data_IF_961915456529
#
_entry.id   IF_961915456529
#
_cell.length_a   1.000
_cell.length_b   1.000
_cell.length_c   1.000
_cell.angle_alpha   90.00
_cell.angle_beta   90.00
_cell.angle_gamma   90.00
#
_symmetry.space_group_name_H-M   'P 1'
#
loop_
_entity.id
_entity.type
_entity.pdbx_description
1 polymer ?
2 non-polymer ?
3 non-polymer ?
4 water ?
#
# COMPACT_ATOMS: atom_id res chain seq x y z
N UNK A 7 5.74 9.19 17.03
CA UNK A 7 6.09 8.51 15.78
C UNK A 7 6.84 9.47 14.87
N UNK A 8 7.80 8.90 14.13
CA UNK A 8 8.77 9.68 13.37
C UNK A 8 8.11 10.46 12.23
N UNK A 9 8.56 11.70 12.02
CA UNK A 9 8.06 12.45 10.88
C UNK A 9 9.13 12.89 9.87
N UNK A 10 10.42 12.73 10.17
CA UNK A 10 11.41 13.21 9.21
C UNK A 10 11.68 12.17 8.13
N UNK A 11 12.00 12.66 6.94
CA UNK A 11 12.34 11.90 5.74
C UNK A 11 13.73 11.28 5.87
N UNK A 12 13.96 10.13 5.23
CA UNK A 12 15.28 9.50 5.16
C UNK A 12 15.57 8.93 3.77
N UNK A 13 15.38 9.78 2.75
CA UNK A 13 15.39 9.33 1.37
C UNK A 13 16.78 8.87 0.92
N UNK A 14 17.84 9.48 1.45
CA UNK A 14 19.22 9.09 1.12
C UNK A 14 19.61 7.76 1.73
N UNK A 15 18.81 7.23 2.65
CA UNK A 15 19.13 5.99 3.34
C UNK A 15 18.98 4.81 2.38
N UNK A 16 19.99 3.95 2.27
CA UNK A 16 19.88 2.81 1.34
C UNK A 16 18.77 1.82 1.71
N UNK A 17 18.23 1.89 2.92
CA UNK A 17 17.19 0.92 3.31
C UNK A 17 15.84 1.33 2.76
N UNK A 18 15.53 2.63 2.77
CA UNK A 18 14.34 3.13 2.12
C UNK A 18 14.35 2.84 0.60
N UNK A 19 15.49 3.10 -0.05
CA UNK A 19 15.57 2.88 -1.50
C UNK A 19 15.28 1.42 -1.84
N UNK A 20 15.81 0.50 -1.03
CA UNK A 20 15.71 -0.94 -1.30
C UNK A 20 14.28 -1.44 -1.16
N UNK A 21 13.59 -0.97 -0.11
CA UNK A 21 12.18 -1.27 0.08
C UNK A 21 11.36 -0.94 -1.16
N UNK A 22 11.54 0.24 -1.74
CA UNK A 22 10.69 0.54 -2.91
C UNK A 22 11.24 -0.09 -4.17
N UNK A 23 12.52 -0.43 -4.22
CA UNK A 23 13.00 -1.23 -5.34
C UNK A 23 12.28 -2.56 -5.37
N UNK A 24 12.15 -3.20 -4.21
CA UNK A 24 11.42 -4.45 -4.12
C UNK A 24 10.00 -4.31 -4.65
N UNK A 25 9.32 -3.21 -4.28
CA UNK A 25 7.94 -3.06 -4.71
C UNK A 25 7.84 -2.69 -6.19
N UNK A 26 8.79 -1.90 -6.69
CA UNK A 26 8.81 -1.63 -8.14
C UNK A 26 8.97 -2.92 -8.93
N UNK A 27 9.94 -3.76 -8.57
CA UNK A 27 10.10 -5.02 -9.28
C UNK A 27 8.85 -5.86 -9.22
N UNK A 28 8.22 -5.89 -8.03
CA UNK A 28 6.94 -6.54 -7.86
C UNK A 28 5.91 -5.99 -8.83
N UNK A 29 5.88 -4.65 -9.01
CA UNK A 29 4.96 -4.08 -10.02
C UNK A 29 5.44 -4.36 -11.44
N UNK A 30 6.76 -4.37 -11.64
CA UNK A 30 7.32 -4.69 -13.00
C UNK A 30 7.21 -6.20 -13.15
N UNK A 31 6.01 -6.70 -13.48
CA UNK A 31 5.80 -8.15 -13.55
C UNK A 31 6.55 -8.74 -14.74
N UNK A 32 6.62 -8.02 -15.83
CA UNK A 32 7.28 -8.55 -17.03
C UNK A 32 8.79 -8.31 -17.01
N UNK A 33 9.32 -7.71 -15.97
CA UNK A 33 10.76 -7.65 -15.81
C UNK A 33 11.49 -6.73 -16.76
N UNK A 34 10.81 -5.80 -17.40
CA UNK A 34 11.51 -4.91 -18.33
C UNK A 34 11.95 -3.59 -17.70
N UNK A 35 11.66 -3.36 -16.42
CA UNK A 35 12.16 -2.16 -15.79
C UNK A 35 11.30 -0.94 -15.99
N UNK A 36 10.06 -1.12 -16.50
CA UNK A 36 9.15 0.00 -16.72
C UNK A 36 7.76 -0.40 -16.25
N UNK A 37 7.07 0.53 -15.62
CA UNK A 37 5.69 0.28 -15.24
C UNK A 37 4.85 1.46 -15.70
N UNK A 38 3.54 1.25 -15.83
CA UNK A 38 2.62 2.32 -16.23
C UNK A 38 1.44 2.39 -15.28
N UNK A 39 0.89 3.60 -15.12
CA UNK A 39 -0.36 3.69 -14.35
C UNK A 39 -1.44 2.81 -14.97
N UNK A 40 -1.40 2.61 -16.31
CA UNK A 40 -2.38 1.75 -16.95
C UNK A 40 -2.35 0.34 -16.36
N UNK A 41 -1.14 -0.21 -16.20
CA UNK A 41 -1.01 -1.53 -15.61
C UNK A 41 -1.46 -1.55 -14.17
N UNK A 42 -1.07 -0.51 -13.43
CA UNK A 42 -1.40 -0.47 -12.00
C UNK A 42 -2.92 -0.47 -11.81
N UNK A 43 -3.61 0.35 -12.58
CA UNK A 43 -5.06 0.46 -12.39
C UNK A 43 -5.76 -0.82 -12.83
N UNK A 44 -5.34 -1.39 -13.96
CA UNK A 44 -5.80 -2.70 -14.39
C UNK A 44 -5.67 -3.71 -13.25
N UNK A 45 -4.50 -3.70 -12.60
CA UNK A 45 -4.30 -4.61 -11.48
C UNK A 45 -5.29 -4.31 -10.36
N UNK A 46 -5.53 -3.02 -10.12
CA UNK A 46 -6.47 -2.64 -9.05
C UNK A 46 -7.90 -3.06 -9.37
N UNK A 47 -8.40 -2.67 -10.54
CA UNK A 47 -9.83 -2.89 -10.78
C UNK A 47 -10.14 -4.24 -11.45
N UNK A 48 -9.47 -4.52 -12.56
CA UNK A 48 -9.78 -5.71 -13.34
C UNK A 48 -9.31 -6.99 -12.68
N UNK A 49 -8.35 -6.91 -11.76
CA UNK A 49 -7.75 -8.06 -11.13
C UNK A 49 -8.14 -8.19 -9.66
N UNK A 50 -8.07 -7.10 -8.90
CA UNK A 50 -8.38 -7.17 -7.44
C UNK A 50 -9.88 -6.91 -7.17
N UNK A 51 -10.40 -5.76 -7.56
CA UNK A 51 -11.82 -5.41 -7.25
C UNK A 51 -12.82 -6.34 -7.95
N UNK A 52 -12.58 -6.70 -9.21
CA UNK A 52 -13.52 -7.60 -9.91
C UNK A 52 -13.57 -8.96 -9.20
N UNK A 53 -12.40 -9.46 -8.79
CA UNK A 53 -12.30 -10.78 -8.09
C UNK A 53 -13.04 -10.73 -6.76
N UNK A 54 -12.99 -9.59 -6.06
CA UNK A 54 -13.65 -9.42 -4.74
C UNK A 54 -15.14 -9.04 -4.89
N UNK A 55 -15.63 -8.89 -6.13
CA UNK A 55 -17.05 -8.58 -6.43
C UNK A 55 -17.47 -7.28 -5.72
N UNK A 56 -16.60 -6.27 -5.77
CA UNK A 56 -16.90 -4.97 -5.14
C UNK A 56 -17.97 -4.24 -5.97
N UNK A 57 -18.73 -3.36 -5.33
CA UNK A 57 -19.79 -2.58 -6.01
C UNK A 57 -19.16 -1.55 -6.96
N UNK A 58 -19.88 -1.05 -7.98
CA UNK A 58 -19.31 -0.06 -8.90
C UNK A 58 -18.84 1.18 -8.11
N UNK A 59 -19.64 1.63 -7.13
CA UNK A 59 -19.24 2.77 -6.28
C UNK A 59 -17.94 2.38 -5.54
N UNK A 60 -17.86 1.15 -5.03
CA UNK A 60 -16.65 0.65 -4.31
C UNK A 60 -15.47 0.51 -5.27
N UNK A 61 -15.70 -0.05 -6.46
CA UNK A 61 -14.61 -0.23 -7.44
C UNK A 61 -14.11 1.14 -7.90
N UNK A 62 -15.03 2.06 -8.19
CA UNK A 62 -14.66 3.42 -8.63
C UNK A 62 -13.91 4.12 -7.50
N UNK A 63 -14.37 3.93 -6.26
CA UNK A 63 -13.70 4.57 -5.10
C UNK A 63 -12.28 3.98 -4.97
N UNK A 64 -12.17 2.65 -5.09
CA UNK A 64 -10.85 1.99 -4.97
C UNK A 64 -9.97 2.47 -6.11
N UNK A 65 -10.50 2.45 -7.34
CA UNK A 65 -9.67 2.92 -8.46
C UNK A 65 -9.30 4.40 -8.31
N UNK A 66 -10.22 5.23 -7.78
CA UNK A 66 -9.87 6.63 -7.55
C UNK A 66 -8.71 6.75 -6.58
N UNK A 67 -8.73 5.91 -5.52
CA UNK A 67 -7.67 6.09 -4.56
C UNK A 67 -6.34 5.55 -5.09
N UNK A 68 -6.37 4.47 -5.86
CA UNK A 68 -5.14 3.99 -6.48
C UNK A 68 -4.60 5.00 -7.47
N UNK A 69 -5.47 5.58 -8.31
CA UNK A 69 -4.99 6.57 -9.26
C UNK A 69 -4.30 7.72 -8.51
N UNK A 70 -4.95 8.22 -7.46
CA UNK A 70 -4.39 9.35 -6.71
C UNK A 70 -3.03 8.98 -6.12
N UNK A 71 -2.94 7.79 -5.51
CA UNK A 71 -1.74 7.39 -4.80
C UNK A 71 -0.57 7.32 -5.78
N UNK A 72 -0.78 6.63 -6.89
CA UNK A 72 0.38 6.50 -7.78
C UNK A 72 0.64 7.75 -8.62
N UNK A 73 -0.37 8.58 -8.90
CA UNK A 73 -0.05 9.92 -9.44
C UNK A 73 0.77 10.73 -8.45
N UNK A 74 0.56 10.49 -7.14
CA UNK A 74 1.37 11.13 -6.11
C UNK A 74 2.84 10.80 -6.21
N UNK A 75 3.18 9.63 -6.79
CA UNK A 75 4.54 9.20 -7.08
C UNK A 75 5.07 9.70 -8.41
N UNK A 76 4.22 10.27 -9.23
CA UNK A 76 4.64 10.70 -10.54
C UNK A 76 4.17 9.82 -11.66
N UNK A 77 3.34 8.82 -11.38
CA UNK A 77 2.84 8.00 -12.49
C UNK A 77 1.71 8.70 -13.22
N UNK A 78 1.49 8.28 -14.47
CA UNK A 78 0.36 8.84 -15.21
C UNK A 78 -0.01 7.91 -16.37
N UNK A 79 -1.28 7.98 -16.79
CA UNK A 79 -1.73 7.14 -17.87
C UNK A 79 -0.88 7.44 -19.09
N UNK A 80 -0.42 6.38 -19.74
CA UNK A 80 0.31 6.49 -21.00
C UNK A 80 1.80 6.67 -20.86
N UNK A 81 2.30 6.80 -19.63
CA UNK A 81 3.69 7.13 -19.34
C UNK A 81 4.42 5.92 -18.78
N UNK A 82 5.52 5.53 -19.40
CA UNK A 82 6.35 4.44 -18.87
C UNK A 82 7.32 5.01 -17.83
N UNK A 83 7.35 4.41 -16.62
CA UNK A 83 8.16 4.90 -15.52
C UNK A 83 9.23 3.86 -15.19
N UNK A 84 10.50 4.28 -15.19
CA UNK A 84 11.59 3.38 -14.78
C UNK A 84 11.98 3.68 -13.33
N UNK A 85 12.81 2.81 -12.73
CA UNK A 85 12.93 2.89 -11.25
C UNK A 85 13.53 4.20 -10.73
N UNK A 86 14.53 4.81 -11.35
CA UNK A 86 15.02 6.09 -10.83
C UNK A 86 13.92 7.15 -10.75
N UNK A 87 13.08 7.28 -11.79
CA UNK A 87 12.02 8.26 -11.76
C UNK A 87 10.94 7.87 -10.75
N UNK A 88 10.67 6.56 -10.63
CA UNK A 88 9.72 6.08 -9.59
C UNK A 88 10.21 6.47 -8.20
N UNK A 89 11.48 6.19 -7.94
CA UNK A 89 12.09 6.53 -6.63
C UNK A 89 12.02 8.03 -6.34
N UNK A 90 12.31 8.86 -7.34
CA UNK A 90 12.25 10.30 -7.13
C UNK A 90 10.81 10.76 -6.86
N UNK A 91 9.84 10.19 -7.57
CA UNK A 91 8.46 10.50 -7.25
C UNK A 91 8.01 9.96 -5.91
N UNK A 92 8.67 8.90 -5.42
CA UNK A 92 8.32 8.45 -4.07
C UNK A 92 8.82 9.42 -3.00
N UNK A 93 9.95 10.09 -3.21
CA UNK A 93 10.30 11.16 -2.26
C UNK A 93 9.25 12.24 -2.25
N UNK A 94 8.72 12.59 -3.41
CA UNK A 94 7.71 13.64 -3.40
C UNK A 94 6.44 13.17 -2.74
N UNK A 95 6.01 11.93 -3.03
CA UNK A 95 4.82 11.37 -2.40
C UNK A 95 4.95 11.29 -0.89
N UNK A 96 6.07 10.74 -0.39
CA UNK A 96 6.21 10.64 1.06
C UNK A 96 6.24 12.02 1.70
N UNK A 97 6.86 13.00 1.05
CA UNK A 97 6.85 14.35 1.63
C UNK A 97 5.43 14.91 1.67
N UNK A 98 4.68 14.74 0.59
CA UNK A 98 3.27 15.16 0.62
C UNK A 98 2.53 14.47 1.74
N UNK A 99 2.71 13.16 1.85
CA UNK A 99 1.92 12.40 2.82
C UNK A 99 2.25 12.81 4.24
N UNK A 100 3.52 13.03 4.54
CA UNK A 100 3.84 13.49 5.91
C UNK A 100 3.29 14.88 6.18
N UNK A 101 3.30 15.77 5.18
CA UNK A 101 2.68 17.09 5.39
C UNK A 101 1.18 16.94 5.68
N UNK A 102 0.43 16.19 4.86
CA UNK A 102 -1.00 16.04 5.15
C UNK A 102 -1.22 15.38 6.49
N UNK A 103 -0.33 14.45 6.83
CA UNK A 103 -0.43 13.76 8.10
C UNK A 103 -0.30 14.73 9.26
N UNK A 104 0.72 15.60 9.19
CA UNK A 104 0.98 16.59 10.24
C UNK A 104 -0.10 17.67 10.32
N UNK A 105 -1.02 17.74 9.36
CA UNK A 105 -2.16 18.64 9.47
C UNK A 105 -3.46 17.89 9.69
N UNK A 106 -3.41 16.60 9.97
CA UNK A 106 -4.59 15.75 10.12
C UNK A 106 -5.49 15.83 8.88
N UNK A 107 -4.85 16.00 7.66
CA UNK A 107 -5.51 15.82 6.38
C UNK A 107 -5.52 14.32 6.03
N UNK A 108 -6.57 13.80 5.41
CA UNK A 108 -6.58 12.37 5.11
C UNK A 108 -5.43 12.12 4.11
N UNK A 109 -4.59 11.17 4.44
CA UNK A 109 -3.49 10.82 3.51
C UNK A 109 -3.96 9.93 2.39
N UNK A 110 -3.14 9.85 1.32
CA UNK A 110 -3.57 9.01 0.21
C UNK A 110 -3.57 7.54 0.64
N UNK A 111 -2.67 7.16 1.53
CA UNK A 111 -2.65 5.78 1.97
C UNK A 111 -3.79 5.52 2.94
N UNK A 112 -4.18 6.54 3.70
CA UNK A 112 -5.40 6.39 4.55
C UNK A 112 -6.59 6.17 3.62
N UNK A 113 -6.69 6.90 2.55
CA UNK A 113 -7.90 6.82 1.73
C UNK A 113 -7.94 5.50 0.98
N UNK A 114 -6.78 5.04 0.52
CA UNK A 114 -6.75 3.73 -0.12
C UNK A 114 -7.10 2.63 0.86
N UNK A 115 -6.53 2.68 2.06
CA UNK A 115 -6.86 1.67 3.06
C UNK A 115 -8.34 1.62 3.39
N UNK A 116 -8.98 2.78 3.52
CA UNK A 116 -10.41 2.79 3.79
C UNK A 116 -11.16 2.07 2.68
N UNK A 117 -10.70 2.27 1.44
CA UNK A 117 -11.40 1.72 0.29
C UNK A 117 -11.21 0.23 0.23
N UNK A 118 -10.02 -0.23 0.60
CA UNK A 118 -9.78 -1.67 0.58
C UNK A 118 -10.60 -2.33 1.66
N UNK A 119 -10.58 -1.75 2.87
CA UNK A 119 -11.26 -2.42 3.98
C UNK A 119 -12.76 -2.46 3.74
N UNK A 120 -13.29 -1.48 3.01
CA UNK A 120 -14.73 -1.39 2.78
C UNK A 120 -15.22 -2.54 1.91
N UNK A 121 -14.31 -3.27 1.30
CA UNK A 121 -14.70 -4.40 0.43
C UNK A 121 -15.00 -5.62 1.31
N UNK A 122 -14.06 -5.97 2.21
CA UNK A 122 -14.17 -7.16 3.10
C UNK A 122 -15.27 -7.11 4.16
N UNK A 123 -15.39 -6.01 4.89
CA UNK A 123 -16.37 -5.96 6.02
C UNK A 123 -17.61 -5.18 5.61
N UNK A 124 -17.70 -4.82 4.32
CA UNK A 124 -18.75 -3.94 3.74
C UNK A 124 -18.62 -2.59 4.46
N UNK A 125 -19.72 -1.97 4.87
CA UNK A 125 -19.54 -0.69 5.61
C UNK A 125 -19.86 -0.99 7.08
N UNK A 126 -18.88 -0.80 7.96
CA UNK A 126 -19.10 -1.11 9.39
C UNK A 126 -17.88 -0.91 10.25
N UNK A 127 -17.41 -2.01 10.86
CA UNK A 127 -16.28 -2.06 11.82
C UNK A 127 -14.95 -1.60 11.22
N UNK A 128 -14.77 -1.77 9.91
CA UNK A 128 -13.48 -1.41 9.28
C UNK A 128 -12.37 -2.31 9.80
N UNK A 129 -12.69 -3.59 9.99
CA UNK A 129 -11.73 -4.62 10.46
C UNK A 129 -11.77 -5.78 9.47
N UNK A 130 -10.69 -6.56 9.38
CA UNK A 130 -10.70 -7.70 8.42
C UNK A 130 -10.20 -8.97 9.08
N UNK A 131 -10.80 -10.10 8.65
CA UNK A 131 -10.43 -11.45 9.05
C UNK A 131 -9.07 -11.81 8.46
N UNK A 132 -8.34 -12.71 9.12
CA UNK A 132 -7.12 -13.20 8.51
C UNK A 132 -7.42 -13.90 7.17
N UNK A 133 -8.44 -14.77 7.16
CA UNK A 133 -9.01 -15.32 5.92
C UNK A 133 -9.18 -14.22 4.88
N UNK A 134 -9.64 -13.05 5.31
CA UNK A 134 -9.81 -11.93 4.39
C UNK A 134 -8.46 -11.33 3.99
N UNK A 135 -7.52 -11.20 4.92
CA UNK A 135 -6.23 -10.63 4.54
C UNK A 135 -5.45 -11.57 3.64
N UNK A 136 -5.36 -12.86 4.03
CA UNK A 136 -4.78 -13.89 3.19
C UNK A 136 -5.33 -13.82 1.78
N UNK A 137 -6.65 -13.62 1.67
CA UNK A 137 -7.25 -13.43 0.36
C UNK A 137 -6.62 -12.22 -0.33
N UNK A 138 -6.54 -11.08 0.37
CA UNK A 138 -5.91 -9.90 -0.22
C UNK A 138 -4.45 -10.16 -0.55
N UNK A 139 -3.72 -10.83 0.36
CA UNK A 139 -2.31 -11.04 0.13
C UNK A 139 -2.04 -11.80 -1.14
N UNK A 140 -2.96 -12.71 -1.50
CA UNK A 140 -2.87 -13.59 -2.66
C UNK A 140 -3.40 -12.92 -3.92
N UNK A 141 -4.55 -12.25 -3.82
CA UNK A 141 -5.11 -11.55 -4.96
C UNK A 141 -4.16 -10.44 -5.41
N UNK A 142 -3.81 -9.52 -4.50
CA UNK A 142 -2.91 -8.44 -4.90
C UNK A 142 -1.50 -8.96 -5.18
N UNK A 143 -1.14 -10.12 -4.66
CA UNK A 143 0.20 -10.62 -4.79
C UNK A 143 1.22 -9.95 -3.89
N UNK A 144 0.85 -8.98 -3.06
CA UNK A 144 1.88 -8.37 -2.24
C UNK A 144 2.41 -9.35 -1.20
N UNK A 145 1.65 -10.38 -0.84
CA UNK A 145 2.06 -11.32 0.20
C UNK A 145 1.34 -12.64 -0.06
N UNK A 146 1.71 -13.34 -1.16
CA UNK A 146 0.90 -14.49 -1.59
C UNK A 146 0.98 -15.69 -0.66
N UNK A 147 1.96 -15.77 0.23
CA UNK A 147 2.11 -16.79 1.24
C UNK A 147 0.94 -16.74 2.22
N UNK A 148 0.40 -17.87 2.67
CA UNK A 148 -0.44 -17.86 3.86
C UNK A 148 0.39 -17.74 5.13
N UNK A 149 1.70 -18.00 5.05
CA UNK A 149 2.56 -17.85 6.20
C UNK A 149 2.89 -16.38 6.48
N UNK A 150 3.27 -15.62 5.44
CA UNK A 150 3.60 -14.22 5.69
C UNK A 150 2.40 -13.43 6.21
N UNK A 151 1.19 -13.79 5.79
CA UNK A 151 -0.05 -13.18 6.27
C UNK A 151 -0.18 -13.33 7.77
N UNK A 152 0.29 -14.48 8.26
CA UNK A 152 0.23 -14.75 9.70
C UNK A 152 1.14 -13.81 10.47
N UNK A 153 2.34 -13.54 9.96
CA UNK A 153 3.31 -12.73 10.69
C UNK A 153 2.89 -11.27 10.80
N UNK A 154 2.25 -10.70 9.77
CA UNK A 154 1.76 -9.34 9.88
C UNK A 154 0.70 -9.22 10.98
N UNK A 155 -0.22 -10.19 11.08
CA UNK A 155 -1.25 -10.15 12.13
C UNK A 155 -0.63 -10.35 13.50
N UNK A 156 0.57 -10.93 13.58
CA UNK A 156 1.29 -11.03 14.83
C UNK A 156 2.08 -9.76 15.13
N UNK A 157 2.51 -9.03 14.09
CA UNK A 157 3.23 -7.77 14.23
C UNK A 157 2.32 -6.60 14.62
N UNK A 158 1.07 -6.61 14.19
CA UNK A 158 0.16 -5.49 14.41
C UNK A 158 -0.53 -5.62 15.77
N UNK A 159 -0.90 -4.48 16.35
CA UNK A 159 -1.80 -4.43 17.50
C UNK A 159 -3.18 -4.87 17.02
N UNK A 160 -3.58 -6.09 17.34
CA UNK A 160 -4.86 -6.60 16.86
C UNK A 160 -5.95 -6.21 17.88
N UNK A 161 -7.20 -6.54 17.57
CA UNK A 161 -8.32 -6.32 18.49
C UNK A 161 -8.78 -7.68 19.04
N UNK A 162 -9.89 -7.66 19.80
CA UNK A 162 -10.25 -8.82 20.62
C UNK A 162 -10.85 -9.98 19.84
N UNK A 163 -11.19 -9.80 18.57
CA UNK A 163 -11.66 -10.92 17.75
C UNK A 163 -10.56 -11.53 16.89
N UNK A 164 -9.30 -11.10 17.05
CA UNK A 164 -8.23 -11.53 16.15
C UNK A 164 -8.27 -10.90 14.78
N UNK A 165 -8.83 -9.69 14.68
CA UNK A 165 -9.01 -8.99 13.41
C UNK A 165 -8.21 -7.70 13.40
N UNK A 166 -7.80 -7.27 12.18
CA UNK A 166 -6.94 -6.11 11.99
C UNK A 166 -7.78 -4.88 11.62
N UNK A 167 -7.44 -3.73 12.21
CA UNK A 167 -8.21 -2.49 12.05
C UNK A 167 -7.50 -1.58 11.04
N UNK A 168 -8.27 -0.98 10.14
CA UNK A 168 -7.56 -0.15 9.16
C UNK A 168 -6.87 1.01 9.88
N UNK A 169 -7.33 1.34 11.08
CA UNK A 169 -6.67 2.41 11.89
C UNK A 169 -5.22 1.95 12.18
N UNK A 170 -5.07 0.69 12.59
CA UNK A 170 -3.79 0.07 12.89
C UNK A 170 -2.92 -0.01 11.63
N UNK A 171 -3.50 -0.47 10.53
CA UNK A 171 -2.69 -0.65 9.31
C UNK A 171 -2.22 0.69 8.79
N UNK A 172 -3.05 1.73 8.89
CA UNK A 172 -2.64 3.04 8.40
C UNK A 172 -1.45 3.57 9.19
N UNK A 173 -1.52 3.49 10.52
CA UNK A 173 -0.39 3.88 11.36
C UNK A 173 0.88 3.11 10.99
N UNK A 174 0.76 1.79 10.82
CA UNK A 174 1.91 0.96 10.45
C UNK A 174 2.46 1.34 9.07
N UNK A 175 1.57 1.67 8.13
CA UNK A 175 2.00 2.03 6.77
C UNK A 175 2.75 3.35 6.73
N UNK A 176 2.34 4.34 7.52
CA UNK A 176 3.08 5.60 7.47
C UNK A 176 4.53 5.40 7.95
N UNK A 177 4.75 4.41 8.81
CA UNK A 177 6.09 4.10 9.24
C UNK A 177 6.77 3.24 8.19
N UNK A 178 6.02 2.27 7.64
CA UNK A 178 6.65 1.24 6.83
C UNK A 178 7.08 1.77 5.46
N UNK A 179 6.33 2.70 4.88
CA UNK A 179 6.59 3.18 3.51
C UNK A 179 7.22 4.56 3.46
N UNK A 180 6.98 5.42 4.45
CA UNK A 180 7.31 6.84 4.36
C UNK A 180 8.54 7.22 5.18
N UNK A 181 8.63 6.79 6.44
CA UNK A 181 9.67 7.29 7.35
C UNK A 181 10.68 6.30 7.93
N UNK A 182 10.46 5.00 7.63
CA UNK A 182 11.40 3.91 8.04
C UNK A 182 11.46 3.68 9.56
N UNK A 183 10.30 3.49 10.21
CA UNK A 183 10.28 3.21 11.64
C UNK A 183 10.65 1.76 11.90
N UNK A 184 11.49 1.48 12.91
CA UNK A 184 11.79 0.08 13.26
C UNK A 184 10.64 -0.68 13.93
N UNK A 185 9.61 -0.02 14.45
CA UNK A 185 8.49 -0.91 14.78
C UNK A 185 7.54 -1.06 13.60
N UNK A 186 7.73 -0.27 12.55
CA UNK A 186 7.15 -0.62 11.27
C UNK A 186 8.02 -1.62 10.51
N UNK A 187 9.33 -1.66 10.80
CA UNK A 187 10.15 -2.75 10.26
C UNK A 187 9.56 -4.08 10.68
N UNK A 188 9.41 -4.98 9.71
CA UNK A 188 8.72 -6.24 9.92
C UNK A 188 7.24 -6.25 9.57
N UNK A 189 6.66 -5.11 9.18
CA UNK A 189 5.22 -5.05 8.91
C UNK A 189 4.76 -6.19 8.01
N UNK A 190 5.47 -6.43 6.91
CA UNK A 190 5.13 -7.54 6.02
C UNK A 190 6.09 -8.70 6.23
N UNK A 191 6.52 -8.95 7.46
CA UNK A 191 7.42 -10.08 7.72
C UNK A 191 8.71 -9.93 6.95
N UNK A 192 9.19 -11.05 6.39
CA UNK A 192 10.30 -11.03 5.45
C UNK A 192 9.83 -11.00 3.99
N UNK A 193 8.57 -10.66 3.73
CA UNK A 193 8.03 -10.62 2.37
C UNK A 193 8.24 -9.31 1.63
N UNK A 194 8.58 -8.25 2.36
CA UNK A 194 8.98 -6.94 1.85
C UNK A 194 10.07 -6.44 2.78
N UNK A 195 11.32 -6.24 2.31
CA UNK A 195 12.44 -5.91 3.19
C UNK A 195 12.28 -4.54 3.85
#
# INVERSE_FOLDING_TARGET
>A
MSSKYAVKLKTDFDNPRWIKRHKHMFDFLDINGNGKITLDEIVSKASDDICAKLEATPEQTKRHQVCVEAFFRGCGMEYGKEIAFPQFLDGWKQLATSELKKWARNEPTLIREWGDAVFDIFDKDGSGTITLDEWKAYGKISGISPSQEDCEATFRHCDLDNAGDLDVDEMTRQHLGFWYTLDPEADGLYGNGVP
#
